data_IF_323892076114
#
_entry.id   IF_323892076114
#
_cell.length_a   1.000
_cell.length_b   1.000
_cell.length_c   1.000
_cell.angle_alpha   90.00
_cell.angle_beta   90.00
_cell.angle_gamma   90.00
#
_symmetry.space_group_name_H-M   'P 1'
#
loop_
_entity.id
_entity.type
_entity.pdbx_description
1 polymer ?
#
# COMPACT_ATOMS: atom_id res chain seq x y z
N UNK A 1 5.26 -7.67 -5.00
CA UNK A 1 4.76 -6.57 -4.66
C UNK A 1 3.50 -5.93 -4.11
N UNK A 2 2.41 -7.05 -4.73
CA UNK A 2 0.73 -6.80 -4.52
C UNK A 2 0.80 -7.49 -3.07
N UNK A 3 1.85 -8.55 -2.50
CA UNK A 3 1.61 -9.21 -1.77
C UNK A 3 1.77 -8.15 -0.47
N UNK A 4 3.14 -7.36 -0.45
CA UNK A 4 3.69 -6.58 0.44
C UNK A 4 2.96 -5.00 0.46
N UNK A 5 2.13 -4.66 -0.88
CA UNK A 5 1.02 -3.73 -0.33
C UNK A 5 -0.38 -4.22 0.14
N UNK A 6 -0.96 -5.40 0.10
CA UNK A 6 -1.55 -5.77 0.78
C UNK A 6 -1.00 -6.32 2.69
N UNK A 7 0.23 -6.56 3.11
CA UNK A 7 0.20 -6.48 4.28
C UNK A 7 0.54 -4.77 4.81
N UNK A 8 0.72 -3.99 4.19
CA UNK A 8 0.53 -2.72 4.22
C UNK A 8 -0.85 -2.33 4.29
N UNK A 9 -1.64 -2.76 3.64
CA UNK A 9 -3.18 -2.66 4.08
C UNK A 9 -3.97 -3.22 5.13
N UNK A 10 -3.09 -4.38 5.05
CA UNK A 10 -3.95 -5.31 6.70
C UNK A 10 -3.56 -4.50 7.77
N UNK A 11 -1.89 -3.97 7.99
CA UNK A 11 -1.28 -3.22 9.26
C UNK A 11 -2.12 -2.13 9.37
N UNK A 12 -2.44 -1.10 8.43
CA UNK A 12 -3.34 0.00 8.47
C UNK A 12 -4.73 -0.40 9.34
N UNK A 13 -5.37 -1.96 9.04
CA UNK A 13 -6.71 -1.82 9.41
C UNK A 13 -6.46 -2.23 10.80
N UNK A 14 -5.15 -2.96 10.79
CA UNK A 14 -5.42 -3.85 12.56
C UNK A 14 -5.56 -3.04 13.71
N UNK A 15 -6.36 -3.30 14.58
CA UNK A 15 -6.30 -2.98 16.35
C UNK A 15 -5.55 -3.55 16.87
N UNK A 16 -5.28 -4.71 16.73
CA UNK A 16 -4.55 -5.87 17.10
C UNK A 16 -2.84 -5.29 17.58
N UNK A 17 -2.13 -5.43 18.07
CA UNK A 17 -0.69 -4.87 18.56
C UNK A 17 0.21 -6.38 18.52
N UNK A 18 -0.33 -7.43 18.63
CA UNK A 18 0.82 -8.49 18.55
C UNK A 18 0.52 -8.49 16.95
N UNK A 19 -0.62 -8.44 16.15
CA UNK A 19 -0.73 -8.55 14.52
C UNK A 19 -0.12 -7.56 14.10
N UNK A 20 -0.02 -6.33 14.77
CA UNK A 20 0.71 -5.33 13.90
C UNK A 20 2.06 -5.30 13.82
N UNK A 21 2.45 -5.88 15.15
CA UNK A 21 3.77 -6.25 14.79
C UNK A 21 4.47 -7.28 14.37
N UNK A 22 3.63 -8.45 14.13
CA UNK A 22 3.75 -9.26 13.62
C UNK A 22 3.76 -8.86 11.60
N UNK A 23 2.43 -8.18 11.10
CA UNK A 23 2.60 -7.70 9.94
C UNK A 23 4.09 -6.97 9.87
N UNK A 24 4.45 -5.99 10.73
CA UNK A 24 5.68 -5.40 10.65
C UNK A 24 6.72 -6.02 9.79
N UNK A 25 7.14 -7.18 10.60
CA UNK A 25 7.98 -8.07 10.62
C UNK A 25 8.04 -8.82 8.90
N UNK A 26 6.87 -9.23 8.61
CA UNK A 26 6.58 -9.44 6.87
C UNK A 26 6.84 -8.42 6.15
N UNK A 27 5.97 -7.19 6.52
CA UNK A 27 6.37 -6.17 5.83
C UNK A 27 8.35 -5.77 5.62
N UNK A 28 8.89 -6.26 6.70
CA UNK A 28 10.61 -5.47 6.46
C UNK A 28 10.80 -6.52 5.95
N UNK A 29 10.44 -7.98 5.80
CA UNK A 29 11.18 -9.14 4.74
C UNK A 29 10.67 -9.32 3.56
N UNK A 30 9.90 -8.59 3.65
CA UNK A 30 9.09 -8.80 1.95
C UNK A 30 9.63 -7.14 0.92
N UNK A 31 9.78 -6.16 1.91
CA UNK A 31 10.77 -5.15 1.51
C UNK A 31 11.92 -5.11 1.03
N UNK A 32 12.75 -6.33 2.02
CA UNK A 32 14.34 -6.73 1.65
C UNK A 32 14.31 -7.77 0.59
N UNK A 33 13.56 -8.54 0.47
CA UNK A 33 13.33 -9.78 -0.52
C UNK A 33 13.32 -8.59 -1.93
N UNK A 34 12.59 -7.65 -2.04
CA UNK A 34 12.14 -6.87 -3.15
C UNK A 34 13.56 -6.04 -3.53
N UNK A 35 13.81 -5.47 -2.72
CA UNK A 35 15.20 -4.35 -2.94
C UNK A 35 16.48 -5.77 -3.37
N UNK A 36 16.49 -6.84 -2.71
CA UNK A 36 17.66 -7.75 -3.36
C UNK A 36 17.26 -8.16 -4.85
N UNK A 37 16.35 -8.77 -5.19
CA UNK A 37 15.59 -9.26 -6.48
C UNK A 37 15.76 -8.32 -7.03
N UNK A 38 15.45 -7.09 -7.14
CA UNK A 38 15.90 -5.68 -7.92
C UNK A 38 17.28 -5.77 -8.45
N UNK A 39 18.28 -5.77 -7.00
CA UNK A 39 19.34 -5.68 -6.90
C UNK A 39 20.15 -6.34 -8.23
N UNK A 40 19.56 -8.04 -7.63
CA UNK A 40 20.03 -8.98 -8.66
C UNK A 40 20.28 -8.89 -9.81
N UNK A 41 18.42 -8.61 -10.36
CA UNK A 41 18.41 -8.51 -11.59
C UNK A 41 18.87 -7.36 -12.53
N UNK A 42 19.51 -6.19 -11.87
CA UNK A 42 20.44 -4.93 -12.34
C UNK A 42 21.58 -5.94 -12.85
N UNK A 43 22.11 -6.54 -11.69
CA UNK A 43 23.52 -7.39 -11.88
C UNK A 43 23.33 -8.25 -12.81
N UNK A 44 22.34 -9.25 -13.22
CA UNK A 44 22.01 -10.18 -14.28
C UNK A 44 22.52 -9.17 -15.85
N UNK A 45 21.70 -7.84 -15.62
CA UNK A 45 21.69 -6.98 -16.73
C UNK A 45 22.82 -6.23 -17.41
N UNK A 46 24.13 -5.99 -16.14
CA UNK A 46 25.30 -5.30 -16.07
C UNK A 46 26.26 -6.69 -16.87
N UNK A 47 26.29 -8.00 -16.22
CA UNK A 47 26.34 -8.82 -17.07
C UNK A 47 26.18 -8.95 -18.48
N UNK A 48 24.97 -9.23 -19.05
CA UNK A 48 24.62 -9.12 -20.30
C UNK A 48 25.03 -7.84 -21.06
N UNK A 49 24.94 -6.76 -20.51
CA UNK A 49 25.56 -5.98 -21.68
C UNK A 49 27.08 -5.94 -21.60
N UNK A 50 27.97 -6.52 -20.77
CA UNK A 50 29.55 -6.98 -20.52
C UNK A 50 29.51 -8.22 -21.34
N UNK A 51 28.61 -8.95 -21.47
CA UNK A 51 28.93 -9.98 -22.73
C UNK A 51 28.70 -9.89 -24.09
N UNK A 52 28.02 -8.97 -24.23
CA UNK A 52 27.24 -7.96 -25.48
C UNK A 52 28.90 -7.07 -25.94
N UNK A 53 29.22 -6.85 -25.19
CA UNK A 53 29.81 -5.69 -25.27
C UNK A 53 31.67 -6.74 -25.80
N UNK A 54 31.71 -7.75 -25.42
CA UNK A 54 33.27 -8.57 -25.33
C UNK A 54 32.86 -8.73 -26.72
N UNK A 55 31.29 -9.55 -27.03
CA UNK A 55 31.03 -10.27 -28.56
C UNK A 55 31.34 -8.86 -29.72
N UNK A 56 31.06 -7.72 -29.36
CA UNK A 56 31.43 -6.74 -30.22
C UNK A 56 33.36 -6.34 -30.60
N UNK A 57 33.87 -6.65 -29.55
CA UNK A 57 34.98 -6.16 -29.04
C UNK A 57 36.27 -6.74 -30.54
N UNK A 58 35.59 -7.71 -31.54
CA UNK A 58 36.60 -8.35 -32.57
C UNK A 58 35.81 -7.61 -33.96
N UNK A 59 36.20 -7.64 -35.42
CA UNK A 59 35.17 -6.95 -36.48
C UNK A 59 34.64 -8.73 -36.77
N UNK A 60 35.64 -9.78 -36.39
CA UNK A 60 35.22 -11.15 -37.12
C UNK A 60 34.24 -11.78 -35.82
N UNK A 61 34.80 -11.51 -34.99
CA UNK A 61 33.35 -12.22 -33.89
C UNK A 61 32.34 -11.17 -34.13
N UNK A 62 31.99 -9.86 -34.75
CA UNK A 62 30.75 -8.72 -34.82
C UNK A 62 30.11 -9.69 -36.32
N UNK A 63 30.48 -10.06 -37.15
CA UNK A 63 30.16 -10.79 -38.35
C UNK A 63 29.72 -12.07 -38.29
N UNK A 64 30.12 -12.98 -37.63
CA UNK A 64 29.74 -14.16 -36.93
C UNK A 64 28.93 -14.27 -36.14
N UNK A 65 28.75 -13.59 -35.08
CA UNK A 65 27.68 -13.25 -34.05
C UNK A 65 26.47 -12.02 -34.56
N UNK A 66 26.54 -11.61 -35.33
CA UNK A 66 25.78 -10.65 -35.76
C UNK A 66 24.30 -10.54 -35.58
N UNK A 67 23.58 -11.89 -35.55
CA UNK A 67 22.35 -12.03 -34.87
C UNK A 67 22.19 -12.20 -33.77
N UNK A 68 22.76 -12.88 -32.90
CA UNK A 68 22.97 -13.12 -31.59
C UNK A 68 23.32 -11.75 -30.59
N UNK A 69 23.78 -10.44 -31.11
CA UNK A 69 24.29 -9.45 -30.60
C UNK A 69 22.65 -8.93 -30.71
N UNK A 70 22.19 -8.82 -31.87
CA UNK A 70 20.92 -7.64 -31.80
C UNK A 70 20.02 -8.63 -31.26
N UNK A 71 20.00 -9.45 -31.09
CA UNK A 71 18.78 -10.42 -29.94
C UNK A 71 19.35 -9.77 -28.54
N UNK A 72 20.66 -9.88 -27.83
CA UNK A 72 20.71 -9.82 -26.64
C UNK A 72 20.61 -8.64 -26.27
N UNK A 73 20.97 -7.38 -27.61
CA UNK A 73 20.45 -5.87 -27.22
C UNK A 73 18.78 -5.68 -27.10
N UNK A 74 18.02 -6.12 -28.09
CA UNK A 74 16.92 -5.94 -28.05
C UNK A 74 16.34 -6.65 -26.13
N UNK A 75 16.87 -7.84 -26.24
CA UNK A 75 16.02 -8.48 -24.83
C UNK A 75 16.47 -7.49 -24.04
N UNK A 76 17.60 -7.05 -23.97
CA UNK A 76 18.55 -6.24 -22.97
C UNK A 76 17.75 -5.14 -22.59
N UNK A 77 17.29 -4.22 -23.34
CA UNK A 77 16.60 -2.75 -23.39
C UNK A 77 15.37 -3.33 -23.12
N UNK A 78 14.78 -4.51 -23.45
CA UNK A 78 13.49 -4.67 -23.00
C UNK A 78 12.92 -5.52 -21.50
N UNK A 79 14.21 -5.56 -21.12
CA UNK A 79 14.67 -6.35 -19.75
C UNK A 79 14.72 -4.95 -18.63
N UNK A 80 15.74 -4.36 -19.17
CA UNK A 80 15.94 -2.79 -18.62
C UNK A 80 14.53 -2.33 -18.35
N UNK A 81 13.68 -1.67 -19.41
CA UNK A 81 12.42 -1.31 -19.73
C UNK A 81 11.84 -2.00 -18.57
N UNK A 82 11.30 -3.27 -18.36
CA UNK A 82 10.62 -3.97 -17.60
C UNK A 82 10.99 -4.24 -15.98
N UNK A 83 12.43 -3.82 -15.93
CA UNK A 83 12.59 -3.74 -14.38
C UNK A 83 12.44 -2.37 -13.40
N UNK A 84 13.05 -1.33 -14.37
CA UNK A 84 12.69 0.00 -14.89
C UNK A 84 11.19 0.42 -14.22
N UNK A 85 9.95 -0.02 -14.88
CA UNK A 85 8.35 0.07 -14.74
C UNK A 85 8.47 -0.53 -13.35
N UNK A 86 8.61 -2.12 -13.01
CA UNK A 86 8.33 -2.48 -11.72
C UNK A 86 8.90 -2.09 -10.75
N UNK A 87 10.12 -1.09 -10.44
CA UNK A 87 10.46 -0.31 -9.39
C UNK A 87 9.95 1.00 -9.65
N UNK A 88 9.01 1.53 -10.68
CA UNK A 88 8.69 2.52 -10.58
C UNK A 88 6.96 2.80 -10.08
N UNK A 89 6.24 0.85 -10.24
CA UNK A 89 5.34 0.87 -9.65
C UNK A 89 5.40 0.86 -7.80
N UNK A 90 6.49 0.04 -7.76
CA UNK A 90 7.05 0.16 -5.72
C UNK A 90 7.48 1.33 -5.20
N UNK A 91 7.90 2.23 -5.94
CA UNK A 91 8.40 3.41 -5.76
C UNK A 91 6.73 4.36 -5.25
N UNK A 92 6.07 4.40 -6.35
CA UNK A 92 4.18 4.63 -5.77
C UNK A 92 3.58 3.86 -5.09
N UNK A 93 3.53 2.69 -4.31
CA UNK A 93 3.12 2.02 -3.87
C UNK A 93 3.83 2.36 -2.26
N UNK A 94 4.98 2.50 -2.15
CA UNK A 94 5.99 2.69 -0.68
C UNK A 94 5.60 4.59 -0.52
N UNK A 95 5.91 5.09 -1.78
CA UNK A 95 4.87 6.82 -1.14
C UNK A 95 3.49 7.08 -1.19
N UNK A 96 2.73 6.14 -1.36
CA UNK A 96 1.37 5.64 -1.19
C UNK A 96 1.32 5.80 0.60
N UNK A 97 1.94 4.32 0.75
CA UNK A 97 1.98 3.76 2.20
C UNK A 97 2.20 4.68 3.07
N UNK A 98 4.07 5.61 2.73
CA UNK A 98 4.52 6.65 3.49
C UNK A 98 3.24 7.99 4.28
N UNK A 99 2.92 8.34 2.90
CA UNK A 99 1.67 9.50 3.14
C UNK A 99 0.18 8.71 4.29
N UNK A 100 0.07 7.32 3.80
CA UNK A 100 -0.58 7.11 4.46
C UNK A 100 -0.36 7.06 6.32
N UNK A 101 0.77 6.93 6.66
CA UNK A 101 1.23 6.24 7.65
C UNK A 101 1.43 8.04 8.11
N UNK A 102 2.35 8.67 7.67
CA UNK A 102 2.15 9.91 7.98
C UNK A 102 0.83 10.75 8.46
N UNK A 103 -0.34 10.43 7.72
CA UNK A 103 -1.91 11.41 7.88
C UNK A 103 -2.37 10.20 9.32
N UNK A 104 -1.88 9.35 9.22
CA UNK A 104 -2.34 8.05 10.21
C UNK A 104 -2.09 8.84 11.90
N UNK A 105 -0.17 9.20 11.60
CA UNK A 105 0.38 9.58 12.89
C UNK A 105 -0.54 10.94 13.50
N UNK A 106 -0.47 12.15 12.99
CA UNK A 106 -1.42 13.25 12.66
C UNK A 106 -3.00 12.72 13.47
N UNK A 107 -3.49 12.02 13.10
CA UNK A 107 -5.18 11.61 13.25
C UNK A 107 -4.68 10.91 14.69
N UNK A 108 -3.86 10.09 14.84
CA UNK A 108 -3.75 9.68 16.22
C UNK A 108 -3.65 10.48 17.40
N UNK A 109 -2.34 11.60 17.32
CA UNK A 109 -2.11 12.81 17.77
C UNK A 109 -3.20 13.20 18.23
N UNK A 110 -4.29 13.79 16.93
CA UNK A 110 -5.44 14.62 17.43
C UNK A 110 -6.47 13.90 18.42
N UNK A 111 -6.65 12.66 18.32
CA UNK A 111 -7.44 11.77 18.95
C UNK A 111 -7.09 11.25 20.33
N UNK A 112 -6.02 10.80 20.62
CA UNK A 112 -5.64 10.18 21.56
C UNK A 112 -4.91 11.80 23.04
N UNK A 113 -4.54 12.88 22.38
CA UNK A 113 -4.00 13.93 23.10
C UNK A 113 -5.10 15.48 23.25
N UNK A 114 -4.62 15.81 24.12
CA UNK A 114 -5.18 16.71 24.64
C UNK A 114 -4.33 18.12 24.91
N UNK A 115 -4.66 19.70 24.80
CA UNK A 115 -4.01 20.55 24.70
C UNK A 115 -3.73 20.64 26.74
N UNK A 116 -2.96 22.07 26.81
CA UNK A 116 -2.65 21.47 28.33
C UNK A 116 -3.85 22.06 28.92
N UNK A 117 -5.22 23.27 28.37
CA UNK A 117 -5.99 23.40 28.98
C UNK A 117 -7.07 22.19 29.18
N UNK A 118 -6.96 20.93 28.27
CA UNK A 118 -7.68 20.10 28.28
C UNK A 118 -8.44 20.07 27.10
N UNK A 119 -8.35 21.02 25.92
CA UNK A 119 -9.34 21.42 24.80
C UNK A 119 -8.89 19.93 23.75
N UNK A 120 -9.98 20.27 22.70
CA UNK A 120 -8.89 19.25 21.59
C UNK A 120 -8.48 19.46 20.98
N UNK A 121 -7.00 19.14 20.11
CA UNK A 121 -6.20 19.68 19.53
C UNK A 121 -6.48 19.52 18.25
N UNK A 122 -6.39 21.35 17.62
CA UNK A 122 -6.67 21.20 15.92
C UNK A 122 -5.90 20.48 14.94
N UNK A 123 -6.20 20.69 13.91
CA UNK A 123 -5.73 19.66 12.73
C UNK A 123 -4.01 20.22 12.62
N UNK A 124 -4.04 21.75 12.65
CA UNK A 124 -2.50 22.48 12.40
C UNK A 124 -1.69 21.90 13.15
N UNK A 125 -2.17 22.07 15.15
CA UNK A 125 -1.19 21.41 16.13
C UNK A 125 -1.16 20.18 15.93
N UNK A 126 -1.93 18.93 15.66
CA UNK A 126 -1.77 17.95 15.41
C UNK A 126 -0.70 17.62 14.02
N UNK A 127 -0.60 18.21 13.09
CA UNK A 127 0.30 18.24 11.61
C UNK A 127 1.68 18.72 12.42
N UNK A 128 1.87 19.57 13.13
CA UNK A 128 3.11 20.25 14.03
C UNK A 128 3.61 19.13 14.20
N UNK A 129 2.89 18.55 15.46
CA UNK A 129 3.56 17.60 16.57
C UNK A 129 3.33 15.90 15.98
N UNK A 130 3.02 15.69 14.72
CA UNK A 130 3.29 14.60 13.84
C UNK A 130 4.84 15.46 13.11
N UNK A 131 5.10 16.37 12.62
CA UNK A 131 6.24 16.46 12.19
C UNK A 131 7.30 16.94 13.24
N UNK A 132 6.96 16.87 14.09
CA UNK A 132 8.44 16.95 15.92
C UNK A 132 8.54 15.39 15.69
N UNK A 133 7.68 14.46 15.82
CA UNK A 133 7.94 13.20 15.85
C UNK A 133 8.64 12.76 14.49
N UNK A 134 9.07 12.92 13.66
CA UNK A 134 9.34 12.65 12.45
C UNK A 134 11.08 13.04 12.05
N UNK A 135 10.89 14.07 12.78
CA UNK A 135 12.22 14.75 13.32
C UNK A 135 12.92 14.16 14.28
N UNK A 136 12.15 13.13 15.12
CA UNK A 136 12.93 12.80 16.38
C UNK A 136 12.93 13.76 17.24
N UNK A 137 11.92 14.34 17.29
CA UNK A 137 11.94 15.40 18.60
C UNK A 137 10.33 15.36 19.46
N UNK A 138 10.53 14.39 20.21
CA UNK A 138 9.44 13.87 21.41
C UNK A 138 9.24 14.84 22.72
N UNK A 139 10.28 16.15 22.49
CA UNK A 139 10.47 16.53 24.13
C UNK A 139 9.03 17.52 24.24
N UNK A 140 8.10 17.96 23.51
CA UNK A 140 6.49 18.33 23.45
C UNK A 140 6.53 17.74 25.21
N UNK A 141 5.71 18.84 25.72
CA UNK A 141 4.59 18.21 26.99
C UNK A 141 3.42 17.35 26.71
N UNK A 142 2.93 17.21 25.39
CA UNK A 142 1.85 16.83 25.01
C UNK A 142 1.97 14.93 24.83
N UNK A 143 3.12 15.11 24.92
CA UNK A 143 3.54 13.38 24.59
C UNK A 143 4.08 12.74 26.24
N UNK A 144 3.94 13.62 27.24
CA UNK A 144 4.37 13.48 28.27
C UNK A 144 3.09 12.74 29.04
N UNK A 145 1.75 13.07 28.64
CA UNK A 145 0.30 12.59 28.65
C UNK A 145 0.42 11.28 28.33
N UNK A 146 0.67 10.57 27.52
CA UNK A 146 1.00 8.78 27.74
C UNK A 146 1.82 8.31 26.71
N UNK A 147 2.62 7.89 27.59
CA UNK A 147 4.40 7.23 26.93
C UNK A 147 3.98 5.73 25.69
N UNK A 148 2.47 5.24 26.11
CA UNK A 148 1.65 3.50 25.46
C UNK A 148 1.87 4.50 23.93
N UNK A 149 0.72 5.27 24.43
CA UNK A 149 0.44 6.24 22.88
C UNK A 149 1.61 6.71 22.23
N UNK A 150 2.63 7.00 22.59
CA UNK A 150 3.61 7.75 22.40
C UNK A 150 4.44 6.72 21.60
N UNK A 151 4.81 5.60 22.17
CA UNK A 151 5.58 4.61 21.93
C UNK A 151 5.01 3.66 20.42
N UNK A 152 4.29 3.83 20.24
CA UNK A 152 3.12 3.33 18.93
C UNK A 152 3.11 4.56 17.68
N UNK A 153 2.99 5.61 17.78
CA UNK A 153 3.33 6.34 17.08
C UNK A 153 5.13 6.26 16.76
N UNK A 154 6.17 6.18 17.50
CA UNK A 154 7.57 5.75 17.54
C UNK A 154 7.51 4.69 16.50
N UNK A 155 7.10 3.73 17.03
CA UNK A 155 7.40 2.71 15.76
C UNK A 155 6.41 2.74 14.56
N UNK A 156 4.93 4.06 14.74
CA UNK A 156 4.86 4.42 13.10
C UNK A 156 5.73 5.10 12.56
N UNK A 157 6.16 6.21 12.68
CA UNK A 157 7.80 6.37 12.62
C UNK A 157 8.85 5.82 11.97
N UNK A 158 9.10 4.67 13.32
CA UNK A 158 10.48 3.85 12.35
C UNK A 158 9.31 3.08 11.11
N UNK A 159 8.61 2.47 10.91
CA UNK A 159 7.51 2.17 9.69
C UNK A 159 8.44 3.35 8.17
N UNK A 160 7.90 4.54 9.07
CA UNK A 160 7.68 4.98 7.88
C UNK A 160 9.78 6.16 7.23
N UNK A 161 10.43 5.38 7.88
CA UNK A 161 11.61 5.72 8.06
C UNK A 161 12.52 4.20 7.21
N UNK A 162 11.93 3.44 7.20
CA UNK A 162 12.13 1.84 6.44
C UNK A 162 11.70 1.84 5.03
N UNK A 163 10.67 2.52 5.08
CA UNK A 163 10.12 3.10 3.06
C UNK A 163 10.46 3.69 2.82
N UNK A 164 11.12 5.30 3.43
CA UNK A 164 12.03 6.07 3.04
C UNK A 164 13.49 5.54 2.25
N UNK A 165 13.89 4.79 3.88
CA UNK A 165 15.34 4.03 3.25
C UNK A 165 15.01 2.96 1.79
N UNK A 166 14.26 2.37 2.14
CA UNK A 166 13.78 1.39 0.84
C UNK A 166 13.23 2.42 -0.61
N UNK A 167 13.06 3.70 -0.70
CA UNK A 167 12.47 4.70 -1.47
C UNK A 167 14.02 5.05 -2.12
N UNK A 168 15.14 5.31 -1.23
CA UNK A 168 16.08 5.89 -1.16
C UNK A 168 17.21 4.48 -2.42
N UNK A 169 17.01 3.26 -1.84
CA UNK A 169 17.80 2.54 -2.42
C UNK A 169 17.51 1.92 -3.97
N UNK A 170 15.67 2.79 -4.17
CA UNK A 170 14.99 2.28 -5.28
C UNK A 170 16.04 3.68 -6.67
N UNK A 171 15.83 5.07 -5.83
CA UNK A 171 16.61 6.21 -6.45
C UNK A 171 17.78 5.87 -6.89
N UNK A 172 18.43 5.25 -6.29
CA UNK A 172 20.08 4.30 -6.55
C UNK A 172 19.89 3.84 -7.64
N UNK A 173 18.83 2.63 -7.38
CA UNK A 173 19.29 1.60 -8.61
C UNK A 173 18.11 2.45 -9.53
N UNK A 174 17.38 3.36 -10.08
CA UNK A 174 17.36 4.02 -10.86
C UNK A 174 18.21 4.89 -11.76
N UNK A 175 19.14 5.54 -10.81
CA UNK A 175 20.25 6.27 -11.01
C UNK A 175 21.29 5.38 -12.12
N UNK A 176 21.34 4.26 -11.54
CA UNK A 176 22.30 3.05 -12.35
C UNK A 176 21.75 2.71 -13.36
N UNK A 177 20.03 2.43 -13.69
CA UNK A 177 19.46 1.94 -14.74
C UNK A 177 19.62 3.36 -15.70
N UNK A 178 19.32 4.50 -15.37
CA UNK A 178 19.84 5.09 -16.01
C UNK A 178 21.25 6.05 -17.16
N UNK A 179 22.22 5.74 -16.14
CA UNK A 179 23.07 4.86 -17.10
C UNK A 179 23.58 4.00 -18.29
N UNK A 180 22.55 3.32 -17.75
CA UNK A 180 22.37 1.43 -18.32
C UNK A 180 21.78 2.07 -20.27
N UNK A 181 20.88 2.87 -19.63
CA UNK A 181 19.82 3.50 -20.76
C UNK A 181 20.72 4.28 -22.04
N UNK A 182 21.51 5.34 -21.21
CA UNK A 182 22.03 6.94 -22.66
C UNK A 182 22.71 5.85 -23.29
N UNK A 183 23.02 4.58 -23.53
CA UNK A 183 23.52 4.14 -25.32
C UNK A 183 22.34 4.19 -26.20
N UNK A 184 20.85 4.45 -25.71
CA UNK A 184 19.59 3.53 -26.31
C UNK A 184 18.83 5.39 -26.44
N UNK A 185 18.87 6.27 -27.35
CA UNK A 185 18.19 7.91 -27.12
C UNK A 185 16.45 7.20 -27.48
N UNK A 186 15.95 6.40 -27.80
CA UNK A 186 14.79 6.66 -27.52
C UNK A 186 14.09 5.61 -26.52
N UNK A 187 14.62 5.25 -25.33
CA UNK A 187 13.99 4.71 -24.34
C UNK A 187 13.64 5.58 -23.31
N UNK A 188 14.78 6.38 -23.35
CA UNK A 188 15.05 7.67 -22.13
C UNK A 188 14.00 8.25 -21.76
N UNK A 189 13.00 8.61 -22.96
CA UNK A 189 11.59 9.50 -22.72
C UNK A 189 10.20 8.50 -21.93
N UNK A 190 10.34 7.68 -21.77
CA UNK A 190 9.35 6.61 -21.39
C UNK A 190 9.77 6.39 -19.87
N UNK A 191 10.98 6.27 -19.45
CA UNK A 191 11.94 6.14 -17.80
C UNK A 191 11.48 7.29 -17.24
N UNK A 192 11.58 8.41 -18.11
CA UNK A 192 12.03 9.91 -17.30
C UNK A 192 10.20 10.23 -17.00
N UNK A 193 9.51 9.95 -17.74
CA UNK A 193 8.16 10.27 -17.70
C UNK A 193 7.41 9.25 -16.60
N UNK A 194 7.37 8.08 -16.50
CA UNK A 194 7.20 7.72 -15.43
C UNK A 194 7.95 7.89 -14.29
N UNK A 195 9.08 8.14 -13.86
CA UNK A 195 10.06 8.32 -12.87
C UNK A 195 9.54 9.80 -12.31
N UNK A 196 9.81 10.89 -13.10
CA UNK A 196 9.17 12.51 -13.09
C UNK A 196 8.02 12.29 -12.83
N UNK A 197 6.81 11.45 -13.43
CA UNK A 197 5.71 11.16 -12.30
C UNK A 197 5.38 10.58 -10.83
N UNK A 198 6.51 9.94 -10.61
CA UNK A 198 6.58 9.34 -9.79
C UNK A 198 7.33 10.32 -8.48
N UNK A 199 8.30 11.03 -9.05
CA UNK A 199 8.18 12.26 -8.09
C UNK A 199 7.35 13.41 -7.33
N UNK A 200 6.27 13.56 -8.60
CA UNK A 200 5.13 14.64 -8.35
C UNK A 200 4.03 13.57 -7.87
N UNK A 201 4.26 12.56 -7.27
CA UNK A 201 3.55 11.88 -6.40
C UNK A 201 3.21 12.18 -4.83
N UNK A 202 4.62 12.75 -4.40
CA UNK A 202 4.64 13.49 -3.08
C UNK A 202 3.91 14.64 -2.75
N UNK A 203 3.74 15.56 -3.44
CA UNK A 203 2.70 16.50 -3.59
C UNK A 203 1.31 16.04 -3.37
N UNK A 204 1.03 14.46 -4.28
CA UNK A 204 -0.73 14.35 -4.20
C UNK A 204 -0.83 12.86 -3.85
N UNK A 205 -0.24 12.87 -2.72
CA UNK A 205 -1.06 11.14 -2.04
C UNK A 205 -2.09 12.38 -1.02
N UNK A 206 -2.12 13.44 -0.79
CA UNK A 206 -3.34 13.92 0.01
C UNK A 206 -4.75 13.66 -1.09
N UNK A 207 -4.66 13.66 -2.34
CA UNK A 207 -5.67 13.58 -3.01
C UNK A 207 -6.11 12.01 -3.02
N UNK A 208 -4.98 10.84 -3.51
CA UNK A 208 -5.16 9.55 -3.27
C UNK A 208 -5.86 9.40 -2.09
N UNK A 209 -5.47 9.76 -0.86
CA UNK A 209 -6.29 9.11 0.74
C UNK A 209 -7.42 9.97 0.93
N UNK A 210 -7.92 11.07 0.11
CA UNK A 210 -9.00 11.38 0.48
C UNK A 210 -10.11 10.75 -0.62
N UNK A 211 -9.46 10.08 -1.57
CA UNK A 211 -10.55 9.20 -2.81
C UNK A 211 -10.72 7.81 -2.09
N UNK A 212 -9.29 7.16 -1.48
CA UNK A 212 -9.62 6.05 -0.84
C UNK A 212 -10.34 6.15 0.21
N UNK A 213 -11.14 7.28 0.86
CA UNK A 213 -11.62 7.65 2.29
C UNK A 213 -13.25 7.81 1.58
N UNK A 214 -13.44 8.44 0.92
CA UNK A 214 -14.39 8.32 0.06
C UNK A 214 -15.50 6.88 -0.28
N UNK A 215 -14.11 6.36 -1.00
CA UNK A 215 -14.55 4.34 -1.49
C UNK A 215 -14.75 3.53 -0.10
N UNK A 216 -14.07 3.71 0.95
CA UNK A 216 -14.65 2.64 2.07
C UNK A 216 -15.69 3.46 2.11
N UNK A 217 -16.08 4.79 2.96
CA UNK A 217 -17.14 5.15 3.17
C UNK A 217 -18.01 4.70 2.49
N UNK A 218 -18.21 4.92 1.19
CA UNK A 218 -19.37 4.06 0.57
C UNK A 218 -19.73 2.50 0.23
N UNK A 219 -18.35 1.87 0.43
CA UNK A 219 -18.36 0.49 1.14
C UNK A 219 -19.33 0.24 2.19
N UNK A 220 -18.93 0.58 3.46
CA UNK A 220 -19.45 -0.01 4.78
C UNK A 220 -21.02 0.95 4.85
N UNK A 221 -21.43 1.75 4.30
CA UNK A 221 -23.06 1.82 3.87
C UNK A 221 -23.76 0.67 2.95
N UNK A 222 -23.11 0.34 1.63
CA UNK A 222 -23.61 -0.39 1.28
C UNK A 222 -23.84 -1.79 2.43
N UNK A 223 -22.60 -2.37 2.88
CA UNK A 223 -22.88 -3.32 3.32
C UNK A 223 -23.87 -3.51 4.49
N UNK A 224 -23.87 -1.92 5.39
CA UNK A 224 -25.20 -1.85 6.32
C UNK A 224 -26.50 -2.05 5.92
N UNK A 225 -26.35 -1.51 4.76
CA UNK A 225 -27.74 -1.30 3.81
C UNK A 225 -28.36 -3.01 3.61
N UNK A 226 -26.84 -3.90 3.05
CA UNK A 226 -27.91 -5.25 2.52
C UNK A 226 -28.09 -5.79 4.37
N UNK A 227 -27.51 -5.20 5.64
CA UNK A 227 -27.66 -6.09 6.56
C UNK A 227 -29.08 -5.90 7.37
N UNK A 228 -28.86 -4.67 6.86
CA UNK A 228 -30.59 -4.05 7.65
C UNK A 228 -31.59 -4.59 6.73
N UNK A 229 -31.45 -4.54 5.55
CA UNK A 229 -32.36 -5.21 4.34
C UNK A 229 -32.89 -6.06 4.87
N UNK A 230 -31.28 -7.26 5.01
CA UNK A 230 -31.72 -8.63 5.11
C UNK A 230 -32.09 -9.17 6.25
N UNK A 231 -32.14 -7.88 7.54
CA UNK A 231 -32.72 -8.42 9.03
C UNK A 231 -34.11 -8.28 8.81
N UNK A 232 -34.69 -7.15 7.85
CA UNK A 232 -35.89 -6.68 7.81
C UNK A 232 -37.11 -8.13 7.19
N UNK A 233 -36.10 -8.60 5.83
CA UNK A 233 -36.77 -10.02 5.69
C UNK A 233 -36.85 -11.38 5.51
N UNK A 234 -35.59 -11.02 6.94
CA UNK A 234 -35.78 -12.47 7.85
C UNK A 234 -37.08 -12.43 8.91
N UNK A 235 -37.10 -11.22 9.44
CA UNK A 235 -38.29 -11.11 10.33
C UNK A 235 -39.71 -11.09 9.73
N UNK A 236 -39.65 -10.68 8.77
CA UNK A 236 -41.30 -11.27 7.71
C UNK A 236 -41.60 -12.06 8.17
N UNK A 237 -40.38 -13.33 7.03
CA UNK A 237 -40.85 -14.66 7.22
C UNK A 237 -41.08 -15.13 8.23
N UNK A 238 -40.35 -15.20 9.82
CA UNK A 238 -40.95 -15.10 10.89
C UNK A 238 -42.42 -14.73 11.53
N UNK A 239 -42.86 -14.24 11.50
CA UNK A 239 -43.64 -13.30 11.82
C UNK A 239 -45.15 -13.82 10.55
N UNK A 240 -44.54 -14.58 9.69
CA UNK A 240 -45.50 -14.82 8.35
C UNK A 240 -45.72 -16.41 9.04
N UNK A 241 -44.69 -16.86 9.48
CA UNK A 241 -44.82 -18.58 9.46
C UNK A 241 -45.77 -18.68 11.19
N UNK A 242 -45.25 -17.54 12.19
CA UNK A 242 -46.06 -17.58 13.01
C UNK A 242 -47.59 -17.77 13.44
N UNK A 243 -48.39 -16.67 12.10
CA UNK A 243 -49.54 -16.59 12.25
C UNK A 243 -50.12 -17.81 11.02
N UNK A 244 -49.67 -17.92 10.42
CA UNK A 244 -49.91 -19.24 9.43
C UNK A 244 -49.63 -20.45 10.51
N UNK A 245 -48.80 -20.51 11.95
CA UNK A 245 -49.15 -21.78 12.71
C UNK A 245 -50.24 -21.31 13.14
N UNK A 246 -50.27 -20.18 14.32
CA UNK A 246 -51.30 -20.24 14.84
C UNK A 246 -52.96 -20.06 14.37
N UNK A 247 -53.44 -19.82 13.28
CA UNK A 247 -54.15 -20.20 12.28
C UNK A 247 -54.40 -21.74 12.19
N UNK A 248 -54.56 -22.50 13.01
CA UNK A 248 -54.94 -24.14 13.03
C UNK A 248 -56.07 -23.78 12.62
N UNK A 249 -56.91 -24.37 11.63
CA UNK A 249 -57.97 -24.34 10.65
C UNK A 249 -58.55 -25.69 11.97
N UNK A 250 -59.90 -25.33 12.39
CA UNK A 250 -61.02 -25.80 13.59
C UNK A 250 -62.08 -27.30 12.69
N UNK A 251 -61.23 -28.05 12.83
CA UNK A 251 -61.82 -29.78 12.37
C UNK A 251 -63.70 -29.43 12.53
N UNK A 252 -63.93 -29.39 11.18
CA UNK A 252 -65.80 -29.78 11.40
C UNK A 252 -65.66 -31.13 11.97
N UNK A 253 -66.40 -31.03 12.95
CA UNK A 253 -66.68 -32.38 13.47
C UNK A 253 -68.52 -32.57 13.02
N UNK A 254 -69.15 -33.71 12.39
CA UNK A 254 -70.83 -33.29 12.09
C UNK A 254 -71.44 -33.90 13.67
N UNK A 255 -72.72 -33.17 13.00
CA UNK A 255 -73.65 -32.78 14.42
C UNK A 255 -74.12 -34.18 14.18
N UNK A 256 -75.06 -34.69 15.50
CA UNK A 256 -76.42 -35.41 15.64
C UNK A 256 -77.32 -35.22 15.60
N UNK A 257 -78.22 -36.07 14.64
CA UNK A 257 -79.50 -35.16 14.71
C UNK A 257 -80.55 -35.66 16.01
N UNK A 258 -81.60 -34.82 15.89
CA UNK A 258 -82.02 -34.55 18.02
C UNK A 258 -83.64 -35.76 17.64
N UNK A 259 -83.41 -36.71 18.52
CA UNK A 259 -84.79 -37.68 18.78
C UNK A 259 -84.38 -38.48 20.15
#
# INVERSE_FOLDING_TARGET
MDELQQKHTENMQTVDEARSKALRGEIDELSRETGNAAKAAKEKLDAMSKNTAKLKSVPDSVHANSAIIRIEENQYTHLVLKLAMAMAEYQRQQSANEAYYKAQTQRQIKIKYTNPDGSAIDDSTAAQLAEQVMENDTSSYIFQQSKEVLASIIETRNDIYRIEQSMRDLNQLFNDLAFLVNEQGELMDVILANVQQSTRYVENGRAALKKARRYQKKSRKKLICVLVCGVTIVALFVVVGVLAATIKIPRTTPSPSPG
#
